data_IF_717175096674
#
_entry.id   IF_717175096674
#
_cell.length_a   1.000
_cell.length_b   1.000
_cell.length_c   1.000
_cell.angle_alpha   90.00
_cell.angle_beta   90.00
_cell.angle_gamma   90.00
#
_symmetry.space_group_name_H-M   'P 1'
#
loop_
_entity.id
_entity.type
_entity.pdbx_description
1 polymer ?
#
# COMPACT_ATOMS: atom_id res chain seq x y z
N UNK A 1 8.00 0.49 -26.40
CA UNK A 1 7.25 1.17 -25.42
C UNK A 1 6.58 0.37 -25.09
N UNK A 2 6.19 0.56 -23.46
CA UNK A 2 5.06 -0.93 -23.30
C UNK A 2 3.78 -0.34 -23.55
N UNK A 3 3.13 -1.73 -23.64
CA UNK A 3 1.62 -1.05 -23.94
C UNK A 3 0.96 -1.94 -23.17
N UNK A 4 0.13 -0.96 -22.46
CA UNK A 4 -0.54 -1.27 -21.53
C UNK A 4 -2.05 -2.01 -21.50
N UNK A 5 -2.20 -2.04 -23.16
CA UNK A 5 -3.19 -2.52 -23.32
C UNK A 5 -2.95 -4.56 -23.52
N UNK A 6 -1.93 -4.80 -23.27
CA UNK A 6 -2.02 -6.10 -23.77
C UNK A 6 -1.41 -6.78 -22.25
N UNK A 7 -1.75 -5.81 -21.07
CA UNK A 7 -1.47 -6.28 -19.52
C UNK A 7 -2.68 -7.27 -19.44
N UNK A 8 -2.73 -8.56 -18.67
CA UNK A 8 -3.40 -9.39 -18.14
C UNK A 8 -4.05 -8.32 -16.72
N UNK A 9 -5.33 -8.56 -16.51
CA UNK A 9 -5.58 -8.19 -15.48
C UNK A 9 -4.96 -8.61 -13.91
N UNK A 10 -4.21 -9.96 -13.92
CA UNK A 10 -3.71 -10.53 -13.45
C UNK A 10 -2.37 -9.57 -12.74
N UNK A 11 -1.92 -9.28 -14.25
CA UNK A 11 -0.44 -8.43 -13.89
C UNK A 11 -0.79 -7.36 -13.19
N UNK A 12 -1.84 -6.81 -13.96
CA UNK A 12 -1.93 -5.16 -13.66
C UNK A 12 -2.23 -5.32 -11.41
N UNK A 13 -2.78 -5.98 -11.43
CA UNK A 13 -3.20 -6.58 -10.46
C UNK A 13 -2.10 -6.57 -9.31
N UNK A 14 -0.92 -7.07 -9.54
CA UNK A 14 0.23 -7.95 -9.13
C UNK A 14 1.23 -5.98 -9.15
N UNK A 15 1.09 -5.74 -9.72
CA UNK A 15 1.79 -4.14 -9.86
C UNK A 15 1.47 -3.19 -9.16
N UNK A 16 0.01 -2.99 -9.18
CA UNK A 16 -0.45 -2.11 -7.76
C UNK A 16 -0.08 -2.80 -6.45
N UNK A 17 -0.11 -3.92 -6.53
CA UNK A 17 0.37 -5.07 -5.14
C UNK A 17 1.20 -4.07 -4.77
N UNK A 18 2.25 -4.52 -5.44
CA UNK A 18 3.75 -4.16 -5.44
C UNK A 18 4.03 -2.67 -5.27
N UNK A 19 3.29 -1.82 -5.67
CA UNK A 19 3.29 -0.49 -5.55
C UNK A 19 2.55 -0.24 -4.20
N UNK A 20 1.30 -0.58 -3.68
CA UNK A 20 0.66 -0.76 -2.64
C UNK A 20 1.36 -0.83 -1.22
N UNK A 21 2.22 -1.88 -1.52
CA UNK A 21 3.37 -2.39 -0.64
C UNK A 21 4.63 -1.88 -0.03
N UNK A 22 4.59 -0.81 -1.30
CA UNK A 22 5.90 0.07 -1.06
C UNK A 22 5.52 1.17 -0.59
N UNK A 23 4.53 1.53 -0.65
CA UNK A 23 3.80 2.77 -0.31
C UNK A 23 3.27 2.28 1.67
N UNK A 24 2.98 1.62 1.49
CA UNK A 24 2.83 0.79 3.02
C UNK A 24 4.48 1.23 3.96
N UNK A 25 5.25 0.53 3.07
CA UNK A 25 6.37 0.29 3.79
C UNK A 25 7.05 2.14 4.06
N UNK A 26 6.87 2.81 3.23
CA UNK A 26 7.33 3.75 2.99
C UNK A 26 6.36 4.85 4.33
N UNK A 27 5.29 4.59 4.34
CA UNK A 27 4.38 5.20 5.55
C UNK A 27 4.74 5.01 6.91
N UNK A 28 4.78 3.22 7.03
CA UNK A 28 5.13 2.92 8.50
C UNK A 28 6.65 3.33 8.51
N UNK A 29 7.82 3.79 7.62
CA UNK A 29 9.07 4.12 8.06
C UNK A 29 8.83 5.51 8.41
N UNK A 30 7.84 6.83 8.06
CA UNK A 30 7.49 7.71 8.16
C UNK A 30 7.23 7.96 9.49
N UNK A 31 6.23 7.17 9.68
CA UNK A 31 5.58 7.51 11.16
C UNK A 31 6.30 6.92 12.11
N UNK A 32 7.17 6.17 11.90
CA UNK A 32 7.92 5.04 12.70
C UNK A 32 8.91 6.62 13.44
N UNK A 33 9.62 7.34 11.92
CA UNK A 33 10.72 8.05 12.37
C UNK A 33 9.81 9.28 12.76
N UNK A 34 8.47 9.79 12.76
CA UNK A 34 7.57 10.94 12.97
C UNK A 34 7.50 10.64 14.82
N UNK A 35 7.37 9.71 15.34
CA UNK A 35 7.10 9.04 16.44
C UNK A 35 8.71 8.94 17.55
N UNK A 36 9.64 8.42 16.49
CA UNK A 36 11.08 8.46 17.27
C UNK A 36 11.76 10.33 17.21
N UNK A 37 10.97 11.29 17.10
CA UNK A 37 11.92 12.39 16.77
C UNK A 37 11.69 13.00 18.21
N UNK A 38 12.22 14.06 18.33
CA UNK A 38 12.96 14.69 19.74
C UNK A 38 11.48 16.02 19.56
N UNK A 39 11.19 16.31 18.42
CA UNK A 39 10.64 17.84 18.18
C UNK A 39 9.00 16.87 18.35
N UNK A 40 8.36 18.30 18.50
CA UNK A 40 6.46 18.27 18.97
C UNK A 40 6.09 17.44 18.26
N UNK A 41 5.39 16.48 18.20
CA UNK A 41 4.66 15.41 16.97
C UNK A 41 3.63 16.40 16.94
N UNK A 42 3.04 16.72 15.08
CA UNK A 42 1.75 16.98 14.73
C UNK A 42 0.69 15.77 14.52
N UNK A 43 -0.21 15.46 15.76
CA UNK A 43 -0.61 14.68 15.91
C UNK A 43 -2.01 14.60 14.93
N UNK A 44 -2.01 15.64 14.50
CA UNK A 44 -3.28 15.33 13.23
C UNK A 44 -2.41 14.53 11.89
N UNK A 45 -1.29 14.98 11.22
CA UNK A 45 -0.51 14.70 10.40
C UNK A 45 -0.17 13.10 10.51
N UNK A 46 0.01 12.90 12.03
CA UNK A 46 0.14 10.99 11.99
C UNK A 46 -0.78 10.31 11.83
N UNK A 47 -1.93 11.08 12.65
CA UNK A 47 -3.85 10.79 12.16
C UNK A 47 -3.70 10.08 10.66
N UNK A 48 -3.13 11.45 9.65
CA UNK A 48 -3.80 11.07 8.63
C UNK A 48 -3.04 10.05 7.83
N UNK A 49 -1.53 9.89 8.00
CA UNK A 49 -0.59 8.92 7.79
C UNK A 49 -1.03 7.61 8.13
N UNK A 50 -1.61 7.35 9.65
CA UNK A 50 -1.87 6.12 9.66
C UNK A 50 -3.44 5.78 9.16
N UNK A 51 -4.04 6.57 8.42
CA UNK A 51 -5.12 6.09 8.15
C UNK A 51 -4.82 5.78 6.77
N UNK A 52 -4.08 6.13 5.85
CA UNK A 52 -3.65 6.37 4.77
C UNK A 52 -2.99 4.80 4.80
N UNK A 53 -2.09 4.97 6.00
CA UNK A 53 -1.51 3.08 6.20
C UNK A 53 -2.26 1.97 6.11
N UNK A 54 -3.56 2.56 7.11
CA UNK A 54 -4.89 1.38 7.28
C UNK A 54 -5.46 1.14 6.11
N UNK A 55 -5.48 2.30 4.77
CA UNK A 55 -6.30 1.78 3.84
C UNK A 55 -5.30 1.00 2.92
N UNK A 56 -4.20 1.47 2.80
CA UNK A 56 -3.42 0.68 1.68
C UNK A 56 -3.03 -0.73 2.31
N UNK A 57 -3.01 -0.93 4.13
CA UNK A 57 -3.24 -2.33 3.90
C UNK A 57 -4.84 -2.86 3.55
N UNK A 58 -5.49 -2.56 3.67
CA UNK A 58 -7.00 -2.90 3.16
C UNK A 58 -6.88 -3.10 2.09
N UNK A 59 -6.25 -2.38 1.09
CA UNK A 59 -6.29 -2.34 -0.68
C UNK A 59 -5.24 -3.98 -0.59
N UNK A 60 -4.17 -3.61 -0.07
CA UNK A 60 -3.22 -5.09 -0.19
C UNK A 60 -4.31 -6.34 -0.02
N UNK A 61 -4.80 -6.20 0.82
CA UNK A 61 -5.27 -7.43 1.37
C UNK A 61 -6.51 -7.74 0.42
N UNK A 62 -7.53 -6.85 0.09
CA UNK A 62 -8.41 -7.06 -1.33
C UNK A 62 -7.65 -8.04 -2.38
N UNK A 63 -6.29 -7.31 -2.56
CA UNK A 63 -5.85 -7.49 -3.95
C UNK A 63 -5.45 -8.89 -3.84
N UNK A 64 -4.27 -9.14 -2.59
CA UNK A 64 -4.04 -10.62 -2.16
C UNK A 64 -5.25 -11.51 -2.10
N UNK A 65 -6.49 -11.45 -1.71
CA UNK A 65 -7.32 -12.06 -1.89
C UNK A 65 -8.17 -11.83 -3.43
N UNK A 66 -7.83 -11.54 -3.85
CA UNK A 66 -8.53 -11.49 -5.45
C UNK A 66 -7.64 -12.35 -6.17
N UNK A 67 -6.16 -11.90 -6.06
CA UNK A 67 -5.19 -13.31 -6.82
C UNK A 67 -5.26 -14.65 -6.31
N UNK A 68 -5.94 -14.81 -5.09
CA UNK A 68 -5.66 -16.57 -4.49
C UNK A 68 -7.13 -16.86 -5.02
N UNK A 69 -8.05 -16.64 -5.17
CA UNK A 69 -9.33 -16.32 -5.57
C UNK A 69 -9.07 -17.41 -7.01
N UNK A 70 -8.32 -16.31 -7.71
CA UNK A 70 -8.33 -16.35 -9.18
C UNK A 70 -7.44 -17.74 -9.70
N UNK A 71 -6.57 -18.12 -8.17
CA UNK A 71 -5.75 -19.47 -8.64
C UNK A 71 -6.72 -20.29 -7.90
N UNK A 72 -7.60 -20.59 -7.13
CA UNK A 72 -8.05 -21.66 -6.56
C UNK A 72 -9.28 -21.85 -7.62
N UNK A 73 -9.58 -20.96 -8.11
CA UNK A 73 -10.67 -21.43 -9.66
C UNK A 73 -10.37 -22.39 -10.57
#
# INVERSE_FOLDING_TARGET
MYDFAHMTDQEELEIKLAEYKAEHKTLDATIDAMLKGTEAVNLVQITQLKKKKLWLKDMIQKIESSLIDDIIA
#
